data_IF_701326289071
#
_entry.id   IF_701326289071
#
_cell.length_a   1.000
_cell.length_b   1.000
_cell.length_c   1.000
_cell.angle_alpha   90.00
_cell.angle_beta   90.00
_cell.angle_gamma   90.00
#
_symmetry.space_group_name_H-M   'P 1'
#
loop_
_entity.id
_entity.type
_entity.pdbx_description
1 polymer ?
#
# COMPACT_ATOMS: atom_id res chain seq x y z
N UNK A 1 -7.37 -12.76 11.78
CA UNK A 1 -7.86 -11.93 10.40
C UNK A 1 -6.94 -12.58 9.55
N UNK A 2 -5.26 -12.33 9.39
CA UNK A 2 -4.08 -12.29 8.92
C UNK A 2 -4.29 -13.77 7.96
N UNK A 3 -5.08 -14.57 8.49
CA UNK A 3 -5.26 -16.14 7.66
C UNK A 3 -5.94 -15.60 6.27
N UNK A 4 -7.39 -14.80 6.72
CA UNK A 4 -8.13 -14.50 5.22
C UNK A 4 -7.24 -14.23 4.13
N UNK A 5 -6.28 -13.70 4.51
CA UNK A 5 -5.11 -12.58 3.07
C UNK A 5 -4.37 -13.82 2.87
N UNK A 6 -3.92 -14.60 3.34
CA UNK A 6 -2.41 -15.79 2.61
C UNK A 6 -3.02 -15.86 1.04
N UNK A 7 -3.62 -16.48 0.97
CA UNK A 7 -4.43 -16.98 -0.33
C UNK A 7 -3.89 -16.04 -1.49
N UNK A 8 -3.82 -14.72 -1.33
CA UNK A 8 -3.57 -13.32 -1.94
C UNK A 8 -2.20 -13.57 -2.24
N UNK A 9 -1.20 -13.92 -0.97
CA UNK A 9 -0.03 -13.98 -1.43
C UNK A 9 0.42 -15.20 -2.50
N UNK A 10 -0.56 -16.28 -2.35
CA UNK A 10 -0.18 -17.41 -2.92
C UNK A 10 -0.51 -17.16 -4.47
N UNK A 11 -1.64 -16.45 -4.75
CA UNK A 11 -1.98 -15.87 -6.12
C UNK A 11 -0.89 -15.06 -6.70
N UNK A 12 -0.44 -14.22 -6.00
CA UNK A 12 0.46 -13.20 -6.06
C UNK A 12 1.81 -13.93 -7.11
N UNK A 13 1.94 -14.92 -5.98
CA UNK A 13 3.41 -16.12 -6.87
C UNK A 13 2.67 -16.58 -8.05
N UNK A 14 1.39 -17.01 -8.19
CA UNK A 14 1.23 -17.97 -9.37
C UNK A 14 1.19 -16.98 -10.74
N UNK A 15 0.85 -15.82 -10.25
CA UNK A 15 0.88 -14.59 -11.52
C UNK A 15 1.96 -14.12 -12.00
N UNK A 16 3.02 -13.90 -10.98
CA UNK A 16 4.09 -12.81 -11.23
C UNK A 16 5.85 -13.73 -10.88
N UNK A 17 5.57 -15.22 -10.35
CA UNK A 17 6.44 -15.89 -9.75
C UNK A 17 7.10 -16.06 -8.91
N UNK A 18 8.34 -15.95 -8.18
CA UNK A 18 9.40 -16.34 -6.95
C UNK A 18 9.73 -14.74 -7.08
N UNK A 19 10.37 -14.48 -8.28
CA UNK A 19 10.89 -12.79 -8.41
C UNK A 19 10.41 -11.72 -7.71
N UNK A 20 10.23 -12.08 -6.83
CA UNK A 20 9.52 -10.54 -6.14
C UNK A 20 10.83 -9.88 -4.68
N UNK A 21 10.62 -9.00 -5.15
CA UNK A 21 11.88 -8.02 -4.00
C UNK A 21 11.16 -7.68 -2.98
N UNK A 22 10.28 -6.67 -3.43
CA UNK A 22 9.19 -6.05 -2.39
C UNK A 22 7.86 -6.18 -2.29
N UNK A 23 7.64 -6.55 -1.16
CA UNK A 23 6.07 -6.19 -1.24
C UNK A 23 5.62 -5.16 -0.18
N UNK A 24 4.80 -4.32 -0.50
CA UNK A 24 4.48 -2.82 0.18
C UNK A 24 2.88 -2.80 0.16
N UNK A 25 2.43 -2.22 1.45
CA UNK A 25 0.98 -1.26 1.45
C UNK A 25 0.80 -0.36 2.10
N UNK A 26 0.36 0.51 1.82
CA UNK A 26 -0.65 1.11 3.33
C UNK A 26 -1.30 0.49 4.65
N UNK A 27 -0.92 0.62 5.30
CA UNK A 27 -1.55 0.10 6.54
C UNK A 27 -3.01 0.93 7.27
N UNK A 28 -4.26 0.42 7.32
CA UNK A 28 -5.47 -0.25 8.61
C UNK A 28 -5.07 -0.98 9.79
N UNK A 29 -5.19 -1.76 9.76
CA UNK A 29 -5.43 -2.98 10.76
C UNK A 29 -4.04 -3.48 10.55
N UNK A 30 -3.43 -3.68 9.37
CA UNK A 30 -2.35 -4.18 8.87
C UNK A 30 -2.13 -6.21 8.37
N UNK A 31 -3.77 -6.15 8.36
CA UNK A 31 -4.16 -7.60 7.99
C UNK A 31 -3.68 -7.67 6.56
N UNK A 32 -4.14 -6.79 5.65
CA UNK A 32 -3.90 -7.71 4.24
C UNK A 32 -2.17 -7.77 4.04
N UNK A 33 -1.59 -6.83 4.34
CA UNK A 33 -0.34 -6.52 4.14
C UNK A 33 0.70 -7.92 4.61
N UNK A 34 0.71 -8.15 6.17
CA UNK A 34 0.36 -9.53 6.59
C UNK A 34 -0.13 -10.91 6.15
N UNK A 35 -0.76 -10.59 6.09
CA UNK A 35 -1.53 -12.00 5.18
C UNK A 35 -0.68 -12.02 3.84
N UNK A 36 -0.77 -11.35 2.80
CA UNK A 36 -0.14 -11.52 1.97
C UNK A 36 1.16 -12.05 2.14
N UNK A 37 1.69 -11.05 2.92
CA UNK A 37 3.22 -11.46 3.15
C UNK A 37 3.35 -12.89 4.02
N UNK A 38 2.56 -13.82 4.70
CA UNK A 38 2.86 -14.83 5.05
C UNK A 38 2.52 -15.76 4.45
N UNK A 39 1.40 -15.67 3.22
CA UNK A 39 1.26 -16.47 2.19
C UNK A 39 2.42 -16.44 1.16
N UNK A 40 3.14 -15.39 0.35
CA UNK A 40 3.90 -15.25 -0.45
C UNK A 40 5.66 -15.65 0.30
N UNK A 41 6.09 -15.25 1.57
CA UNK A 41 6.95 -15.44 2.27
C UNK A 41 7.70 -17.17 2.14
N UNK A 42 6.50 -18.37 2.18
CA UNK A 42 7.22 -20.01 1.90
C UNK A 42 7.76 -19.89 1.07
N UNK A 43 7.64 -19.37 0.18
CA UNK A 43 7.96 -19.76 -2.19
C UNK A 43 9.11 -18.19 -1.87
N UNK A 44 8.95 -17.10 -1.20
CA UNK A 44 9.69 -16.27 -1.76
C UNK A 44 10.28 -15.40 0.01
N UNK A 45 11.23 -16.34 0.50
CA UNK A 45 11.48 -16.53 1.84
C UNK A 45 12.27 -14.75 1.82
N UNK A 46 13.16 -14.12 1.33
CA UNK A 46 13.92 -13.34 1.29
C UNK A 46 12.52 -11.94 0.92
N UNK A 47 11.83 -12.02 0.62
CA UNK A 47 10.83 -10.64 0.11
C UNK A 47 11.00 -10.08 1.45
N UNK A 48 11.53 -8.89 1.25
CA UNK A 48 11.36 -7.38 1.82
C UNK A 48 9.44 -6.84 2.00
N UNK A 49 9.50 -6.00 3.35
CA UNK A 49 8.42 -5.59 4.09
C UNK A 49 8.52 -4.53 3.62
N UNK A 50 7.36 -3.63 3.21
CA UNK A 50 6.99 -2.11 3.41
C UNK A 50 5.81 -1.70 3.71
N UNK A 51 5.66 -1.22 4.74
CA UNK A 51 4.49 -0.74 4.89
C UNK A 51 4.31 1.08 4.61
N UNK A 52 3.18 1.56 4.42
CA UNK A 52 3.14 2.74 4.07
C UNK A 52 2.01 3.43 4.86
N UNK A 53 2.21 4.74 5.89
CA UNK A 53 1.45 5.62 6.73
C UNK A 53 1.10 7.13 6.04
N UNK A 54 -0.09 8.12 5.79
CA UNK A 54 -0.23 9.13 5.19
C UNK A 54 0.82 10.03 6.18
N UNK A 55 1.57 11.02 5.54
CA UNK A 55 2.40 11.92 5.74
C UNK A 55 2.00 12.74 6.83
N UNK A 56 -0.08 13.18 6.79
CA UNK A 56 -0.67 13.92 7.36
C UNK A 56 -0.88 12.86 8.88
N UNK A 57 -0.62 11.82 8.97
CA UNK A 57 -0.88 11.09 10.19
C UNK A 57 -0.12 9.76 10.45
N UNK A 58 1.74 9.96 11.25
CA UNK A 58 2.83 10.22 10.58
C UNK A 58 2.45 8.75 12.14
N UNK A 59 1.93 8.00 12.62
CA UNK A 59 1.46 7.47 13.74
C UNK A 59 2.66 6.51 14.26
N UNK A 60 2.78 5.74 13.16
CA UNK A 60 3.83 4.36 13.60
C UNK A 60 5.05 5.15 13.27
N UNK A 61 5.79 5.67 12.73
CA UNK A 61 6.95 6.38 12.14
C UNK A 61 7.44 7.76 13.51
N UNK A 62 6.46 7.97 14.32
CA UNK A 62 6.47 9.32 14.89
C UNK A 62 5.84 9.31 16.17
N UNK A 63 5.04 8.19 16.02
CA UNK A 63 3.82 8.35 17.27
C UNK A 63 2.59 9.27 17.54
N UNK A 64 2.67 9.91 16.45
CA UNK A 64 1.35 10.99 16.72
C UNK A 64 0.77 11.01 15.47
N UNK A 65 -0.66 10.84 15.73
CA UNK A 65 -1.69 10.65 14.96
C UNK A 65 -2.35 11.69 14.19
N UNK A 66 -2.59 12.41 13.30
CA UNK A 66 -3.25 13.67 12.72
C UNK A 66 -4.41 12.97 11.88
N UNK A 67 -4.94 13.90 11.11
CA UNK A 67 -6.50 14.04 10.29
C UNK A 67 -5.99 13.94 8.62
N UNK A 68 -6.35 12.99 8.06
CA UNK A 68 -5.87 12.69 6.81
C UNK A 68 -7.45 12.22 6.12
N UNK A 69 -7.27 11.69 4.76
CA UNK A 69 -8.35 12.07 3.86
C UNK A 69 -8.29 10.63 3.00
N UNK A 70 -7.61 9.71 3.73
CA UNK A 70 -6.75 8.74 2.92
C UNK A 70 -8.07 7.33 3.32
N UNK A 71 -9.04 6.75 2.98
CA UNK A 71 -10.45 6.17 4.04
C UNK A 71 -9.36 4.51 3.92
N UNK A 72 -9.77 3.94 5.11
CA UNK A 72 -8.93 2.74 5.07
C UNK A 72 -7.90 2.44 6.28
N UNK A 73 -7.11 3.28 5.62
CA UNK A 73 -5.81 3.36 6.42
C UNK A 73 -5.52 4.50 8.03
N UNK A 74 -4.26 4.60 8.40
CA UNK A 74 -4.00 5.70 9.15
C UNK A 74 -5.58 5.47 10.50
N UNK A 75 -5.54 4.33 10.97
CA UNK A 75 -7.04 4.42 11.52
C UNK A 75 -6.76 5.05 13.32
N UNK A 76 -5.40 5.60 13.31
CA UNK A 76 -5.38 6.48 14.62
C UNK A 76 -4.81 5.26 15.94
N UNK A 77 -4.63 4.33 15.57
CA UNK A 77 -4.42 3.51 16.72
C UNK A 77 -3.27 2.47 16.65
N UNK A 78 -2.23 1.82 17.13
CA UNK A 78 -1.61 0.77 16.62
C UNK A 78 -2.43 -0.21 16.13
N UNK A 79 -2.03 -0.53 15.02
CA UNK A 79 -2.29 -1.77 13.73
C UNK A 79 -2.43 -2.86 14.39
N UNK A 80 -3.23 -3.81 14.86
CA UNK A 80 -3.54 -5.08 15.77
C UNK A 80 -2.84 -6.19 14.90
N UNK A 81 -2.97 -6.33 13.81
CA UNK A 81 -2.06 -7.51 12.82
C UNK A 81 -0.80 -6.84 12.62
N UNK A 82 -0.33 -5.85 12.65
CA UNK A 82 1.30 -5.49 11.84
C UNK A 82 2.19 -5.89 13.09
N UNK A 83 2.89 -6.81 12.69
CA UNK A 83 4.06 -7.21 13.03
C UNK A 83 5.16 -6.04 12.25
N UNK A 84 5.70 -4.87 13.35
CA UNK A 84 6.69 -4.17 13.04
C UNK A 84 8.04 -4.43 13.06
N UNK A 85 8.49 -5.69 13.67
CA UNK A 85 9.63 -6.65 13.95
C UNK A 85 10.15 -7.42 12.49
N UNK A 86 9.06 -7.22 11.59
CA UNK A 86 9.10 -7.97 9.90
C UNK A 86 9.40 -7.17 8.74
N UNK A 87 9.30 -5.68 9.26
CA UNK A 87 9.08 -5.00 8.21
C UNK A 87 11.05 -4.05 8.24
N UNK A 88 10.87 -4.24 6.38
CA UNK A 88 12.21 -3.56 6.60
C UNK A 88 12.25 -2.17 7.20
N UNK A 89 11.11 -1.11 6.60
CA UNK A 89 11.03 0.06 6.89
C UNK A 89 9.40 0.50 6.83
N UNK A 90 9.16 1.86 7.48
CA UNK A 90 7.70 2.05 7.43
C UNK A 90 7.96 3.78 6.68
N UNK A 91 7.17 4.12 5.77
CA UNK A 91 7.41 5.10 5.08
C UNK A 91 5.99 6.24 4.91
N UNK A 92 6.51 7.59 5.10
CA UNK A 92 5.46 8.36 5.14
C UNK A 92 5.00 8.86 3.73
N UNK A 93 3.70 8.93 3.16
CA UNK A 93 3.53 8.83 1.70
C UNK A 93 2.46 10.17 1.95
N UNK A 94 2.87 11.35 1.11
CA UNK A 94 2.28 12.67 0.93
C UNK A 94 0.36 12.29 0.38
N UNK A 95 -1.10 12.36 0.98
CA UNK A 95 -1.62 12.13 0.46
C UNK A 95 -2.45 12.45 -0.97
N UNK A 96 -1.79 13.98 -0.90
CA UNK A 96 -1.74 14.47 -1.90
C UNK A 96 -1.59 14.28 -3.32
N UNK A 97 0.18 13.63 -3.28
CA UNK A 97 0.56 12.72 -4.39
C UNK A 97 -0.12 11.26 -4.81
N UNK A 98 -1.06 10.63 -3.76
CA UNK A 98 -1.84 9.64 -3.64
C UNK A 98 -3.27 10.12 -4.81
N UNK A 99 -3.70 11.10 -4.35
CA UNK A 99 -4.99 11.60 -5.21
C UNK A 99 -4.33 12.03 -6.29
N UNK A 100 -3.36 12.44 -6.62
CA UNK A 100 -3.00 12.80 -7.89
C UNK A 100 -2.62 11.20 -8.76
N UNK A 101 -1.90 10.31 -8.23
CA UNK A 101 -1.77 9.50 -8.76
C UNK A 101 -3.01 8.61 -8.61
N UNK A 102 -4.00 8.55 -8.46
CA UNK A 102 -5.14 8.47 -8.67
C UNK A 102 -5.84 8.71 -9.68
N UNK A 103 -6.08 9.54 -10.16
CA UNK A 103 -6.33 10.29 -11.55
C UNK A 103 -5.27 10.09 -12.63
N UNK A 104 -3.90 10.07 -12.29
CA UNK A 104 -3.35 9.58 -13.69
C UNK A 104 -3.33 8.17 -13.95
N UNK A 105 -3.44 7.12 -12.53
CA UNK A 105 -3.64 5.83 -13.20
C UNK A 105 -5.05 5.85 -13.87
N UNK A 106 -6.20 6.53 -13.55
CA UNK A 106 -7.50 6.28 -14.17
C UNK A 106 -7.07 7.02 -16.02
N UNK A 107 -6.62 7.93 -15.91
CA UNK A 107 -6.27 8.03 -17.57
C UNK A 107 -5.40 7.79 -18.23
N UNK A 108 -4.15 7.22 -17.57
CA UNK A 108 -2.99 7.10 -18.52
C UNK A 108 -3.26 4.98 -18.54
N UNK A 109 -3.30 4.58 -17.25
CA UNK A 109 -3.59 3.10 -17.67
C UNK A 109 -5.18 2.58 -17.56
N UNK A 110 -6.14 2.94 -17.33
CA UNK A 110 -7.68 2.80 -17.74
C UNK A 110 -7.97 2.46 -16.07
N UNK A 111 -7.03 2.62 -15.19
CA UNK A 111 -7.04 1.84 -13.62
C UNK A 111 -7.85 2.93 -12.35
N UNK A 112 -9.33 2.70 -12.72
CA UNK A 112 -9.93 3.42 -11.50
C UNK A 112 -10.56 2.99 -9.76
N UNK A 113 -9.17 3.68 -9.40
CA UNK A 113 -9.21 2.94 -7.72
C UNK A 113 -9.23 3.85 -6.90
N UNK A 114 -9.42 3.54 -5.43
CA UNK A 114 -9.51 4.47 -4.44
C UNK A 114 -8.32 4.90 -4.07
N UNK A 115 -8.27 6.01 -2.79
CA UNK A 115 -7.22 7.06 -2.30
C UNK A 115 -5.92 6.33 -1.94
N UNK A 116 -6.39 4.93 -0.85
CA UNK A 116 -4.99 3.94 -0.59
C UNK A 116 -4.60 3.77 -2.02
N UNK A 117 -5.04 3.06 -2.88
CA UNK A 117 -4.59 2.50 -3.80
C UNK A 117 -3.30 3.58 -4.77
N UNK A 118 -3.51 4.84 -4.67
CA UNK A 118 -2.75 5.67 -5.13
C UNK A 118 -1.92 5.90 -4.08
N UNK A 119 -2.06 6.20 -2.78
CA UNK A 119 -1.05 6.66 -2.15
C UNK A 119 -0.04 5.33 -2.41
N UNK A 120 -0.19 4.10 -2.50
CA UNK A 120 0.14 2.51 -2.37
C UNK A 120 1.47 2.70 -3.96
N UNK A 121 0.57 3.24 -4.55
CA UNK A 121 1.48 3.35 -6.54
C UNK A 121 2.91 4.01 -5.99
N UNK A 122 2.38 5.57 -5.45
CA UNK A 122 3.23 6.10 -5.08
C UNK A 122 4.48 6.14 -4.35
N UNK A 123 4.11 4.93 -3.28
CA UNK A 123 5.21 4.72 -2.48
C UNK A 123 5.82 3.17 -3.06
N UNK A 124 4.77 2.63 -3.82
CA UNK A 124 5.78 1.77 -4.98
C UNK A 124 6.42 1.62 -5.76
N UNK A 125 6.59 3.20 -6.48
CA UNK A 125 7.10 3.97 -7.00
C UNK A 125 8.79 4.15 -6.87
N UNK A 126 8.15 5.16 -5.60
CA UNK A 126 9.70 5.48 -4.78
C UNK A 126 10.69 4.63 -4.50
N UNK A 127 10.34 3.40 -3.99
CA UNK A 127 10.50 1.97 -3.86
C UNK A 127 11.77 1.35 -5.06
N UNK A 128 10.70 1.88 -6.28
CA UNK A 128 11.31 0.70 -7.39
C UNK A 128 12.56 1.90 -7.70
N UNK A 129 12.37 2.74 -7.77
CA UNK A 129 13.19 3.90 -8.14
C UNK A 129 14.65 3.96 -7.43
N UNK A 130 14.46 3.89 -5.86
CA UNK A 130 15.84 3.61 -5.06
C UNK A 130 16.12 1.94 -5.30
N UNK A 131 15.46 0.73 -5.80
CA UNK A 131 16.34 -0.36 -5.59
C UNK A 131 17.08 -0.40 -7.03
N UNK A 132 16.55 0.64 -8.21
CA UNK A 132 16.75 0.17 -9.37
C UNK A 132 16.43 -1.20 -10.88
N UNK A 133 16.97 -1.06 -11.69
CA UNK A 133 16.51 -1.75 -12.53
C UNK A 133 16.25 -3.47 -12.53
N UNK A 134 15.44 -4.20 -13.23
CA UNK A 134 15.37 -5.81 -12.64
C UNK A 134 14.81 -5.95 -11.39
N UNK A 135 14.18 -5.48 -10.66
CA UNK A 135 13.77 -5.18 -9.43
C UNK A 135 12.24 -5.65 -9.41
N UNK A 136 11.54 -6.18 -8.76
CA UNK A 136 10.40 -5.76 -8.55
C UNK A 136 9.72 -5.94 -7.20
N UNK A 137 8.68 -4.26 -7.61
CA UNK A 137 7.66 -3.72 -6.35
C UNK A 137 6.25 -4.65 -6.46
N UNK A 138 5.83 -5.20 -5.37
CA UNK A 138 4.55 -5.54 -5.69
C UNK A 138 3.59 -4.82 -4.68
N UNK A 139 2.60 -4.08 -4.99
CA UNK A 139 1.43 -3.52 -4.00
C UNK A 139 0.20 -3.90 -4.45
N UNK A 140 -0.66 -3.16 -3.60
CA UNK A 140 -2.41 -3.57 -3.93
C UNK A 140 -3.03 -2.48 -4.53
N UNK A 141 -4.18 -2.90 -5.63
CA UNK A 141 -4.72 -2.03 -5.69
C UNK A 141 -6.18 -2.33 -5.15
N UNK A 142 -6.19 -1.58 -4.20
CA UNK A 142 -6.99 -2.17 -2.74
C UNK A 142 -8.87 -1.93 -2.96
N UNK A 143 -9.29 -0.97 -3.39
CA UNK A 143 -10.70 -1.22 -4.04
C UNK A 143 -11.11 0.28 -4.94
N UNK A 144 -12.03 -0.22 -6.11
CA UNK A 144 -12.75 1.10 -6.95
C UNK A 144 -12.76 2.38 -6.56
N UNK A 145 -12.49 3.32 -7.78
CA UNK A 145 -12.68 4.85 -7.45
C UNK A 145 -13.95 4.90 -7.47
N UNK A 146 -15.28 4.11 -7.89
CA UNK A 146 -16.54 4.60 -7.62
C UNK A 146 -16.93 4.88 -6.52
N UNK A 147 -16.78 4.73 -5.60
CA UNK A 147 -17.42 5.77 -4.35
C UNK A 147 -16.20 6.70 -3.72
N UNK A 148 -15.35 7.18 -4.50
CA UNK A 148 -14.67 8.42 -4.35
C UNK A 148 -15.25 9.68 -5.95
N UNK A 149 -15.85 9.37 -6.19
CA UNK A 149 -16.26 10.30 -7.24
C UNK A 149 -16.57 11.58 -6.73
N UNK A 150 -17.38 11.82 -6.07
CA UNK A 150 -17.93 12.63 -5.20
C UNK A 150 -17.20 13.56 -4.03
N UNK A 151 -15.69 13.10 -3.96
CA UNK A 151 -14.25 13.39 -3.15
C UNK A 151 -13.66 14.09 -3.94
N UNK A 152 -12.56 14.81 -3.09
CA UNK A 152 -11.42 15.85 -4.06
C UNK A 152 -10.53 14.99 -4.68
N UNK A 153 -10.83 13.64 -4.45
CA UNK A 153 -9.98 12.30 -5.37
C UNK A 153 -9.72 12.32 -6.51
N UNK A 154 -11.70 12.56 -7.01
CA UNK A 154 -11.62 13.29 -8.48
C UNK A 154 -12.02 14.26 -9.01
N UNK A 155 -12.72 15.17 -7.57
CA UNK A 155 -13.13 16.71 -7.91
C UNK A 155 -11.84 17.40 -8.63
N UNK A 156 -11.71 17.61 -9.07
CA UNK A 156 -11.10 19.24 -9.13
C UNK A 156 -11.26 20.43 -8.25
N UNK A 157 -10.28 20.85 -7.10
CA UNK A 157 -10.45 22.37 -6.46
C UNK A 157 -10.34 22.99 -7.80
N UNK A 158 -11.30 23.84 -8.04
CA UNK A 158 -11.43 25.25 -9.29
C UNK A 158 -10.66 26.40 -8.38
#
# INVERSE_FOLDING_TARGET
MTKGYEPMGNEIKMQLGERIDILCASVGTGGALMGAWKGLRKAVPKIELVAFEPLQSPLLTTGKGGAHQVEGIGVGFEPPFLNQSVLKEIRVIDQEKGFAMCRRLAHEEGVFCGASTGLNVVGAIELAEEIGPGKRVVTFACDSGLKYLGTHVYLRKN
#
